data_IF_453466828704
#
_entry.id   IF_453466828704
#
_cell.length_a   1.000
_cell.length_b   1.000
_cell.length_c   1.000
_cell.angle_alpha   90.00
_cell.angle_beta   90.00
_cell.angle_gamma   90.00
#
_symmetry.space_group_name_H-M   'P 1'
#
loop_
_entity.id
_entity.type
_entity.pdbx_description
1 polymer ?
#
# COMPACT_ATOMS: atom_id res chain seq x y z
N UNK A 1 -9.85 18.42 25.31
CA UNK A 1 -11.12 17.94 25.59
C UNK A 1 -11.22 16.55 24.81
N UNK A 2 -12.53 15.69 25.56
CA UNK A 2 -12.61 14.90 25.27
C UNK A 2 -13.71 14.90 24.07
N UNK A 3 -13.69 14.33 22.84
CA UNK A 3 -15.16 14.22 22.00
C UNK A 3 -15.22 12.70 22.11
N UNK A 4 -16.37 12.60 22.19
CA UNK A 4 -17.27 10.64 21.78
C UNK A 4 -18.00 10.95 20.94
N UNK A 5 -17.83 9.90 20.00
CA UNK A 5 -18.48 9.44 18.72
C UNK A 5 -19.58 8.49 19.30
N UNK A 6 -20.58 8.11 18.63
CA UNK A 6 -21.66 6.85 18.38
C UNK A 6 -21.79 6.49 17.02
N UNK A 7 -20.98 5.09 16.57
CA UNK A 7 -20.98 4.88 15.32
C UNK A 7 -22.67 4.03 14.62
N UNK A 8 -22.86 5.22 13.67
CA UNK A 8 -24.39 5.02 12.94
C UNK A 8 -23.83 3.75 12.03
N UNK A 9 -25.23 2.87 11.56
CA UNK A 9 -25.58 1.95 11.00
C UNK A 9 -24.92 1.93 9.63
N UNK A 10 -24.25 3.19 8.84
CA UNK A 10 -24.27 3.26 7.66
C UNK A 10 -22.51 2.91 7.76
N UNK A 11 -21.80 3.02 8.70
CA UNK A 11 -20.36 2.43 9.15
C UNK A 11 -20.25 0.98 9.43
N UNK A 12 -21.50 0.17 9.32
CA UNK A 12 -21.05 -0.90 10.23
C UNK A 12 -19.95 -1.64 9.40
N UNK A 13 -18.86 -2.75 10.07
CA UNK A 13 -18.11 -3.20 9.64
C UNK A 13 -16.93 -2.10 8.80
N UNK A 14 -17.09 -1.22 9.44
CA UNK A 14 -16.05 -0.07 8.12
C UNK A 14 -14.63 -0.27 9.52
N UNK A 15 -13.61 -0.32 8.54
CA UNK A 15 -12.11 0.17 9.57
C UNK A 15 -12.18 1.43 10.67
N UNK A 16 -11.98 1.69 11.52
CA UNK A 16 -11.63 2.71 12.77
C UNK A 16 -10.91 3.54 12.23
N UNK A 17 -9.88 3.10 11.34
CA UNK A 17 -9.33 4.76 11.06
C UNK A 17 -9.70 5.26 9.32
N UNK A 18 -10.53 4.31 8.63
CA UNK A 18 -11.55 4.56 7.85
C UNK A 18 -12.76 5.94 8.02
N UNK A 19 -13.23 5.11 9.28
CA UNK A 19 -14.36 6.08 9.99
C UNK A 19 -13.91 6.90 10.89
N UNK A 20 -12.51 6.99 11.34
CA UNK A 20 -12.18 8.57 11.56
C UNK A 20 -11.96 9.51 10.85
N UNK A 21 -11.47 8.93 9.76
CA UNK A 21 -11.10 10.15 8.55
C UNK A 21 -12.19 10.49 8.20
N UNK A 22 -13.41 9.97 7.93
CA UNK A 22 -14.53 10.27 7.36
C UNK A 22 -15.60 11.03 8.25
N UNK A 23 -15.82 11.15 9.93
CA UNK A 23 -16.54 11.40 10.81
C UNK A 23 -15.95 12.36 11.90
N UNK A 24 -14.36 12.21 11.86
CA UNK A 24 -13.04 13.13 12.38
C UNK A 24 -12.54 13.84 11.38
N UNK A 25 -12.20 15.37 11.85
CA UNK A 25 -11.41 16.41 11.15
C UNK A 25 -10.75 15.64 10.54
N UNK A 26 -10.23 15.96 9.07
CA UNK A 26 -9.00 15.88 8.17
C UNK A 26 -7.58 16.01 8.90
N UNK A 27 -7.72 14.73 9.25
CA UNK A 27 -6.27 14.29 10.59
C UNK A 27 -5.64 13.11 9.45
N UNK A 28 -4.18 13.46 9.39
CA UNK A 28 -2.91 12.01 8.37
C UNK A 28 -3.00 11.22 9.27
N UNK A 29 -3.01 9.57 7.97
CA UNK A 29 -3.10 8.70 8.74
C UNK A 29 -2.10 8.40 9.56
N UNK A 30 -0.90 8.75 9.84
CA UNK A 30 -0.27 8.44 10.47
C UNK A 30 -0.16 8.77 11.95
N UNK A 31 -1.09 10.02 12.17
CA UNK A 31 -1.62 10.65 13.03
C UNK A 31 -2.60 9.73 13.87
N UNK A 32 -3.48 9.38 13.15
CA UNK A 32 -4.52 8.34 13.33
C UNK A 32 -3.75 6.91 14.17
N UNK A 33 -3.12 6.23 13.32
CA UNK A 33 -1.94 4.90 13.41
C UNK A 33 -1.36 5.59 15.19
N UNK A 34 -0.76 6.55 15.45
CA UNK A 34 -0.60 6.85 16.42
C UNK A 34 -0.79 7.34 17.70
N UNK A 35 -2.06 7.78 17.26
CA UNK A 35 -3.12 7.91 18.25
C UNK A 35 -4.13 6.88 19.10
N UNK A 36 -4.08 5.83 18.02
CA UNK A 36 -5.00 4.35 18.33
C UNK A 36 -3.75 3.91 19.23
N UNK A 37 -2.26 3.73 18.54
CA UNK A 37 -1.14 3.41 19.76
C UNK A 37 -1.00 3.72 20.82
N UNK A 38 -1.15 5.02 21.27
CA UNK A 38 -1.16 5.94 22.06
C UNK A 38 -2.50 5.39 23.05
N UNK A 39 -3.31 5.30 22.52
CA UNK A 39 -4.92 5.36 23.14
C UNK A 39 -5.55 6.46 23.62
N UNK A 40 -5.04 7.20 22.52
CA UNK A 40 -5.80 8.75 22.56
C UNK A 40 -6.83 8.47 21.59
N UNK A 41 -6.92 7.38 21.00
CA UNK A 41 -8.29 7.13 20.49
C UNK A 41 -8.77 5.68 20.49
N UNK A 42 -9.94 5.42 21.06
CA UNK A 42 -10.27 4.32 22.11
C UNK A 42 -11.33 3.74 21.07
N UNK A 43 -11.77 2.51 20.87
CA UNK A 43 -12.76 1.79 20.68
C UNK A 43 -13.82 1.58 21.92
N UNK A 44 -14.89 1.37 22.51
CA UNK A 44 -15.35 1.21 23.32
C UNK A 44 -14.60 1.13 24.95
N UNK A 45 -14.24 2.26 25.22
CA UNK A 45 -12.80 2.57 25.99
C UNK A 45 -11.35 1.37 25.82
N UNK A 46 -11.34 1.00 25.02
CA UNK A 46 -10.23 -0.21 24.47
C UNK A 46 -9.22 0.34 23.58
N UNK A 47 -8.01 0.37 23.62
CA UNK A 47 -6.82 0.64 22.57
C UNK A 47 -7.35 -0.69 21.45
N UNK A 48 -7.22 -0.56 19.86
CA UNK A 48 -7.65 -1.06 18.77
C UNK A 48 -6.71 -0.78 17.50
N UNK A 49 -5.99 -1.78 17.39
CA UNK A 49 -5.54 -1.24 15.64
C UNK A 49 -6.46 -0.61 14.14
N UNK A 50 -5.91 -0.19 13.94
CA UNK A 50 -6.43 0.38 12.87
C UNK A 50 -7.07 -0.29 11.93
N UNK A 51 -7.13 -1.64 11.85
CA UNK A 51 -7.54 -2.09 10.61
C UNK A 51 -8.86 -3.32 11.88
N UNK A 52 -9.59 -2.79 12.65
CA UNK A 52 -10.38 -3.23 13.41
C UNK A 52 -11.65 -2.24 12.77
N UNK A 53 -12.96 -3.64 12.53
CA UNK A 53 -13.98 -3.01 12.44
C UNK A 53 -14.79 -2.84 12.98
N UNK A 54 -15.58 -1.60 13.13
CA UNK A 54 -16.55 -1.01 14.13
C UNK A 54 -17.96 -1.26 13.68
N UNK A 55 -18.63 -1.64 15.23
CA UNK A 55 -19.79 -2.21 14.37
C UNK A 55 -21.16 -0.80 14.82
N UNK A 56 -22.31 -0.96 14.37
CA UNK A 56 -23.13 0.06 15.43
C UNK A 56 -23.37 0.45 16.52
N UNK A 57 -23.94 1.50 16.92
CA UNK A 57 -23.67 1.88 18.39
C UNK A 57 -21.94 2.09 19.13
N UNK A 58 -20.73 1.32 18.32
CA UNK A 58 -19.72 1.55 19.10
C UNK A 58 -19.16 3.06 19.29
N UNK A 59 -18.92 3.30 20.60
CA UNK A 59 -18.57 4.35 21.14
C UNK A 59 -16.79 4.90 21.13
N UNK A 60 -16.95 5.55 19.98
CA UNK A 60 -15.46 6.05 19.80
C UNK A 60 -15.06 7.08 20.81
N UNK A 61 -13.97 7.10 21.11
CA UNK A 61 -13.76 8.38 22.67
C UNK A 61 -12.12 8.58 21.20
N UNK A 62 -12.03 10.20 21.49
CA UNK A 62 -11.13 11.16 21.08
C UNK A 62 -10.95 12.18 21.97
N UNK A 63 -8.92 11.79 22.31
CA UNK A 63 -8.65 12.73 23.60
C UNK A 63 -7.43 13.32 22.79
N UNK A 64 -7.84 15.06 22.93
CA UNK A 64 -6.02 15.88 22.38
C UNK A 64 -5.45 15.79 21.43
N UNK A 65 -6.26 15.66 20.50
CA UNK A 65 -5.72 15.52 19.21
C UNK A 65 -5.24 16.54 18.80
N UNK A 66 -4.14 17.19 18.91
CA UNK A 66 -3.43 18.42 18.64
C UNK A 66 -2.87 18.31 17.11
N UNK A 67 -3.04 19.15 16.07
CA UNK A 67 -2.99 18.72 14.73
C UNK A 67 -1.37 19.51 14.93
N UNK A 68 -0.71 20.83 15.95
CA UNK A 68 -0.09 21.38 15.34
C UNK A 68 1.55 20.47 15.27
N UNK A 69 1.07 19.42 15.29
CA UNK A 69 2.52 18.63 15.04
C UNK A 69 2.78 18.40 13.72
N UNK A 70 1.51 17.98 12.74
CA UNK A 70 1.67 17.67 11.56
C UNK A 70 1.84 18.76 10.37
N UNK A 71 2.74 19.82 10.39
CA UNK A 71 4.14 20.38 9.45
C UNK A 71 3.33 19.14 8.10
N UNK A 72 2.59 19.87 7.20
CA UNK A 72 2.48 18.95 6.03
C UNK A 72 4.39 19.39 5.45
N UNK A 73 5.10 18.39 5.74
CA UNK A 73 6.42 18.25 5.51
C UNK A 73 5.84 17.96 3.65
N UNK A 74 6.02 18.98 3.05
CA UNK A 74 5.95 18.62 1.72
C UNK A 74 6.95 17.18 1.50
N UNK A 75 6.06 16.23 1.32
CA UNK A 75 6.49 15.29 0.57
C UNK A 75 7.17 15.42 -0.45
N UNK A 76 7.99 15.88 -1.19
CA UNK A 76 8.69 15.46 -1.62
C UNK A 76 9.17 14.79 -2.61
N UNK A 77 7.92 14.39 -3.43
CA UNK A 77 7.85 13.30 -4.12
C UNK A 77 8.42 13.52 -5.13
N UNK A 78 9.24 12.19 -5.61
CA UNK A 78 10.57 12.35 -6.52
C UNK A 78 9.70 12.75 -7.94
N UNK A 79 10.66 13.44 -8.25
CA UNK A 79 10.08 13.85 -10.01
C UNK A 79 11.46 13.22 -10.81
N UNK A 80 11.00 11.73 -11.20
CA UNK A 80 12.09 11.39 -12.68
C UNK A 80 12.66 11.95 -13.49
N UNK A 81 13.36 12.30 -14.55
CA UNK A 81 13.91 12.85 -15.02
C UNK A 81 14.09 11.82 -16.62
N UNK A 82 13.50 12.39 -17.84
CA UNK A 82 13.33 11.87 -18.80
C UNK A 82 14.20 10.32 -18.80
N UNK A 83 15.26 10.90 -19.12
CA UNK A 83 16.51 9.17 -18.82
C UNK A 83 15.60 8.35 -18.06
N UNK A 84 15.63 8.67 -16.46
CA UNK A 84 15.04 7.47 -15.59
C UNK A 84 13.36 6.87 -16.32
N UNK A 85 12.78 7.62 -16.34
CA UNK A 85 11.75 7.62 -17.41
C UNK A 85 12.20 6.05 -18.30
N UNK A 86 12.66 6.86 -19.68
CA UNK A 86 13.36 5.90 -20.63
C UNK A 86 13.83 4.18 -20.56
N UNK A 87 14.76 4.54 -19.07
CA UNK A 87 15.05 3.30 -18.73
C UNK A 87 14.50 2.29 -18.10
N UNK A 88 13.49 2.84 -17.59
CA UNK A 88 12.58 2.26 -16.85
C UNK A 88 11.18 1.27 -18.24
N UNK A 89 11.37 2.11 -18.87
CA UNK A 89 10.32 1.78 -19.86
C UNK A 89 11.25 0.57 -20.65
N UNK A 90 12.10 1.01 -20.76
CA UNK A 90 13.45 -0.14 -21.67
C UNK A 90 12.70 -1.77 -21.20
N UNK A 91 13.09 -1.50 -19.60
CA UNK A 91 12.39 -2.68 -18.91
C UNK A 91 11.02 -3.65 -18.89
N UNK A 92 10.31 -2.72 -19.92
CA UNK A 92 9.12 -3.66 -20.39
C UNK A 92 9.34 -5.11 -20.99
N UNK A 93 8.05 -5.48 -20.67
CA UNK A 93 8.48 -7.35 -21.22
C UNK A 93 6.97 -7.12 -22.33
N UNK A 94 5.98 -6.40 -21.26
CA UNK A 94 4.34 -6.57 -22.29
C UNK A 94 4.19 -5.46 -21.99
N UNK A 95 3.12 -5.02 -22.77
CA UNK A 95 2.06 -3.68 -22.78
C UNK A 95 1.04 -3.97 -23.48
N UNK A 96 0.12 -4.28 -23.11
CA UNK A 96 -1.90 -4.38 -23.70
C UNK A 96 -2.45 -2.96 -23.03
N UNK A 97 -3.66 -3.07 -23.42
CA UNK A 97 -4.24 -1.96 -22.71
C UNK A 97 -4.99 -1.60 -21.55
N UNK A 98 -5.24 -3.13 -20.66
CA UNK A 98 -5.29 -2.95 -19.55
C UNK A 98 -3.68 -3.29 -18.64
N UNK A 99 -2.55 -3.20 -18.27
CA UNK A 99 -1.35 -3.44 -17.82
C UNK A 99 -0.20 -3.48 -18.65
N UNK A 100 0.84 -3.41 -18.11
CA UNK A 100 2.27 -3.78 -18.77
C UNK A 100 3.12 -4.77 -17.62
N UNK A 101 3.69 -5.75 -18.06
CA UNK A 101 4.84 -6.35 -17.21
C UNK A 101 6.12 -6.04 -17.32
N UNK A 102 6.50 -5.59 -16.45
CA UNK A 102 8.05 -4.77 -16.40
C UNK A 102 9.27 -5.83 -15.95
N UNK A 103 10.53 -5.69 -15.99
CA UNK A 103 11.19 -6.73 -15.80
C UNK A 103 11.50 -5.85 -14.75
N UNK A 104 11.10 -5.54 -13.61
CA UNK A 104 11.61 -4.90 -12.43
C UNK A 104 13.22 -5.23 -12.12
N UNK A 105 14.08 -4.12 -11.99
CA UNK A 105 15.47 -4.14 -11.52
C UNK A 105 15.28 -4.06 -9.85
N UNK A 106 16.32 -5.22 -9.53
CA UNK A 106 16.98 -4.74 -7.85
C UNK A 106 16.97 -3.47 -7.71
N UNK A 107 17.13 -2.55 -6.14
CA UNK A 107 16.93 -1.74 -6.16
C UNK A 107 16.63 -0.69 -5.42
N UNK A 108 15.46 -0.88 -6.52
CA UNK A 108 13.97 -0.27 -6.74
C UNK A 108 13.16 -0.23 -5.77
N UNK A 109 12.10 0.30 -5.04
CA UNK A 109 11.13 0.38 -4.80
C UNK A 109 9.88 -0.05 -5.37
N UNK A 110 8.31 -1.12 -5.56
CA UNK A 110 7.62 -0.36 -5.98
C UNK A 110 6.47 0.66 -5.89
N UNK A 111 6.63 1.09 -4.49
CA UNK A 111 5.48 1.71 -4.05
C UNK A 111 6.79 2.61 -2.95
N UNK A 112 6.68 4.18 -2.98
CA UNK A 112 7.34 5.15 -2.09
C UNK A 112 6.95 4.50 -0.69
N UNK A 113 8.18 4.97 0.29
CA UNK A 113 7.83 4.63 1.79
C UNK A 113 8.62 5.75 2.20
N UNK A 114 8.95 5.96 3.63
CA UNK A 114 9.36 7.04 4.53
C UNK A 114 11.16 7.02 4.22
N UNK A 115 11.29 5.60 3.37
CA UNK A 115 13.03 5.68 3.69
C UNK A 115 13.23 5.51 1.78
N UNK A 116 12.68 5.45 0.85
CA UNK A 116 12.44 5.34 -0.38
C UNK A 116 11.71 6.31 -1.10
N UNK A 117 12.99 7.41 -1.87
CA UNK A 117 12.05 8.76 -2.27
C UNK A 117 11.60 8.39 -3.98
N UNK A 118 12.61 7.55 -4.85
CA UNK A 118 12.21 6.82 -5.88
C UNK A 118 11.54 5.34 -6.39
N UNK A 119 10.72 5.35 -6.57
CA UNK A 119 9.81 4.32 -6.64
C UNK A 119 9.18 3.90 -8.30
N UNK A 120 8.84 2.96 -8.67
CA UNK A 120 8.47 2.59 -10.02
C UNK A 120 7.20 3.33 -10.27
N UNK A 121 6.10 3.29 -9.07
CA UNK A 121 4.80 4.19 -9.35
C UNK A 121 5.03 5.46 -9.54
N UNK A 122 5.93 6.28 -9.13
CA UNK A 122 6.36 7.98 -9.18
C UNK A 122 7.02 7.79 -10.53
N UNK A 123 7.59 6.89 -10.93
CA UNK A 123 8.16 7.44 -12.36
C UNK A 123 7.67 7.00 -13.19
N UNK A 124 6.32 5.94 -13.42
CA UNK A 124 5.58 5.37 -14.40
C UNK A 124 4.48 6.30 -14.45
N UNK A 125 4.73 7.33 -13.09
CA UNK A 125 3.22 8.37 -13.19
C UNK A 125 3.54 9.76 -14.19
N UNK A 126 5.05 9.38 -14.60
CA UNK A 126 5.18 10.32 -15.37
C UNK A 126 5.93 9.79 -16.75
N UNK A 127 5.79 8.78 -17.21
CA UNK A 127 5.24 7.95 -18.48
C UNK A 127 4.26 8.11 -19.06
N UNK A 128 4.36 8.77 -20.38
CA UNK A 128 3.14 8.94 -21.76
C UNK A 128 2.75 7.53 -21.49
N UNK A 129 3.09 6.12 -21.35
CA UNK A 129 2.34 5.13 -21.13
C UNK A 129 0.88 4.97 -20.45
N UNK A 130 1.59 5.85 -19.41
CA UNK A 130 0.10 6.03 -18.43
C UNK A 130 -0.48 7.57 -18.95
N UNK A 131 -0.34 8.50 -19.92
CA UNK A 131 -0.76 10.09 -19.64
C UNK A 131 -1.97 10.24 -19.42
N UNK A 132 -2.95 9.21 -20.07
CA UNK A 132 -4.57 9.68 -19.44
C UNK A 132 -4.87 8.88 -18.36
N UNK A 133 -4.18 7.76 -17.69
CA UNK A 133 -4.53 7.33 -16.50
C UNK A 133 -3.48 7.23 -15.33
N UNK A 134 -3.07 6.65 -14.54
CA UNK A 134 -2.31 6.64 -13.21
C UNK A 134 -2.01 5.41 -13.59
N UNK A 135 -0.55 4.68 -13.05
CA UNK A 135 -0.32 3.40 -12.68
C UNK A 135 -1.12 3.21 -11.46
N UNK A 136 -1.27 1.61 -11.39
CA UNK A 136 -1.82 0.98 -10.13
C UNK A 136 -0.87 -0.45 -9.93
N UNK A 137 -0.66 -0.32 -8.97
CA UNK A 137 0.50 -1.64 -8.62
C UNK A 137 -0.56 -2.73 -8.01
N UNK A 138 -0.62 -3.70 -8.57
CA UNK A 138 -1.63 -4.80 -8.42
C UNK A 138 -0.94 -5.89 -7.32
N UNK A 139 -0.09 -6.24 -7.27
CA UNK A 139 1.06 -6.83 -6.47
C UNK A 139 2.37 -5.79 -5.92
N UNK A 140 3.07 -6.76 -5.12
CA UNK A 140 4.12 -5.99 -4.88
C UNK A 140 5.75 -7.34 -4.82
N UNK A 141 6.42 -6.78 -5.25
CA UNK A 141 8.21 -6.94 -5.07
C UNK A 141 9.04 -6.02 -4.19
N UNK A 142 10.00 -6.65 -3.13
CA UNK A 142 10.67 -6.09 -2.49
C UNK A 142 11.65 -5.11 -3.04
N UNK A 143 12.06 -4.30 -2.79
CA UNK A 143 12.84 -3.42 -3.00
C UNK A 143 14.44 -3.80 -3.96
N UNK A 144 14.81 -5.00 -3.24
CA UNK A 144 15.99 -5.41 -3.46
C UNK A 144 15.90 -6.89 -4.65
N UNK A 145 14.10 -7.33 -4.55
CA UNK A 145 14.02 -8.08 -5.10
C UNK A 145 14.30 -8.03 -6.79
N UNK A 146 14.27 -8.46 -7.52
CA UNK A 146 14.46 -8.55 -9.56
C UNK A 146 13.30 -9.53 -9.90
N UNK A 147 12.91 -8.87 -11.43
CA UNK A 147 11.50 -9.51 -12.05
C UNK A 147 10.75 -9.24 -12.39
N UNK A 148 10.08 -10.01 -12.49
CA UNK A 148 8.65 -10.12 -13.38
C UNK A 148 7.50 -9.16 -12.55
N UNK A 149 6.84 -7.63 -12.89
CA UNK A 149 6.42 -6.93 -11.79
C UNK A 149 5.21 -6.53 -13.09
N UNK A 150 3.91 -6.27 -12.41
CA UNK A 150 2.39 -6.43 -13.26
C UNK A 150 2.20 -4.73 -12.60
N UNK A 151 1.75 -3.74 -13.46
CA UNK A 151 1.50 -2.39 -13.11
C UNK A 151 -0.29 -2.40 -14.52
N UNK A 152 -0.95 -2.01 -13.66
CA UNK A 152 -2.51 -1.82 -13.94
C UNK A 152 -2.47 -0.60 -14.75
N UNK A 153 -3.48 -0.21 -16.06
CA UNK A 153 -3.38 1.29 -16.18
C UNK A 153 -4.35 1.79 -15.91
N UNK A 154 -5.35 0.75 -15.57
CA UNK A 154 -7.29 0.72 -15.18
C UNK A 154 -7.14 0.62 -13.83
N UNK A 155 -8.74 1.08 -12.96
CA UNK A 155 -9.08 0.87 -12.19
C UNK A 155 -9.27 -0.55 -11.65
N UNK A 156 -10.35 -0.86 -13.14
CA UNK A 156 -11.27 -2.43 -13.32
C UNK A 156 -10.11 -3.07 -13.27
N UNK A 157 -8.96 -3.19 -14.07
CA UNK A 157 -7.89 -3.92 -14.08
C UNK A 157 -7.27 -4.47 -13.11
N UNK A 158 -6.60 -3.30 -12.21
CA UNK A 158 -6.19 -3.03 -11.30
C UNK A 158 -7.44 -3.90 -10.30
N UNK A 159 -8.06 -3.86 -10.66
CA UNK A 159 -9.75 -4.46 -8.97
C UNK A 159 -9.78 -5.90 -9.57
N UNK A 160 -9.17 -6.27 -10.44
CA UNK A 160 -9.89 -7.68 -10.85
C UNK A 160 -7.93 -8.52 -10.95
N UNK A 161 -6.78 -8.04 -11.24
CA UNK A 161 -5.92 -8.48 -10.47
C UNK A 161 -5.32 -8.47 -9.43
N UNK A 162 -5.72 -7.22 -9.06
CA UNK A 162 -5.44 -7.61 -7.07
C UNK A 162 -5.93 -8.51 -6.69
N UNK A 163 -7.40 -9.28 -6.55
CA UNK A 163 -7.96 -10.17 -6.75
C UNK A 163 -7.47 -11.57 -6.99
N UNK A 164 -6.64 -11.57 -7.82
CA UNK A 164 -6.07 -12.76 -8.70
C UNK A 164 -5.37 -13.20 -7.82
N UNK A 165 -4.19 -12.31 -7.47
CA UNK A 165 -3.09 -12.53 -6.04
C UNK A 165 -3.41 -12.68 -5.05
N UNK A 166 -4.73 -12.12 -4.76
CA UNK A 166 -5.49 -12.15 -3.00
C UNK A 166 -5.94 -13.67 -3.21
N UNK A 167 -6.64 -14.08 -4.25
CA UNK A 167 -7.21 -15.45 -4.47
C UNK A 167 -6.11 -16.28 -4.72
N UNK A 168 -4.69 -16.17 -4.75
CA UNK A 168 -3.51 -17.19 -5.30
C UNK A 168 -4.16 -17.99 -6.73
N UNK A 169 -4.92 -17.06 -7.37
CA UNK A 169 -4.98 -17.55 -8.98
C UNK A 169 -3.74 -17.18 -9.93
N UNK A 170 -3.04 -16.41 -9.33
CA UNK A 170 -1.71 -16.10 -10.22
C UNK A 170 -0.60 -17.39 -9.71
N UNK A 171 -0.23 -18.44 -10.49
CA UNK A 171 1.40 -18.83 -10.27
C UNK A 171 2.86 -17.73 -10.74
N UNK A 172 3.43 -18.03 -9.24
CA UNK A 172 4.56 -17.35 -9.63
C UNK A 172 5.69 -18.44 -8.93
N UNK A 173 6.88 -18.27 -9.94
CA UNK A 173 7.99 -18.87 -9.63
C UNK A 173 9.23 -17.83 -9.41
N UNK A 174 10.19 -18.22 -8.73
CA UNK A 174 11.59 -17.15 -8.09
C UNK A 174 12.55 -18.55 -8.27
N UNK A 175 13.17 -17.40 -8.93
CA UNK A 175 14.59 -18.06 -9.02
C UNK A 175 15.90 -17.54 -7.78
N UNK A 176 16.77 -18.55 -7.28
CA UNK A 176 16.67 -17.99 -5.65
C UNK A 176 18.59 -18.29 -5.52
N UNK A 177 19.77 -17.89 -5.43
CA UNK A 177 20.66 -18.26 -4.44
C UNK A 177 20.76 -18.73 -3.50
N UNK A 178 20.77 -19.81 -2.37
CA UNK A 178 20.29 -20.14 -1.01
C UNK A 178 21.84 -20.21 -0.38
N UNK A 179 22.05 -19.68 0.64
CA UNK A 179 23.42 -20.03 1.73
C UNK A 179 23.13 -21.45 2.18
N UNK A 180 23.95 -22.15 2.33
CA UNK A 180 24.20 -23.48 2.79
C UNK A 180 23.54 -24.91 1.68
N UNK A 181 23.35 -25.65 2.05
CA UNK A 181 22.74 -27.26 0.89
C UNK A 181 21.34 -27.82 1.24
N UNK A 182 20.59 -28.16 0.43
CA UNK A 182 19.62 -28.71 0.69
C UNK A 182 19.62 -29.81 0.60
N UNK A 183 19.22 -30.63 2.48
CA UNK A 183 19.32 -32.09 2.16
C UNK A 183 18.06 -32.76 1.36
N UNK A 184 17.69 -32.15 0.07
CA UNK A 184 16.60 -32.61 -0.50
C UNK A 184 15.97 -31.69 -1.48
N UNK A 185 15.89 -32.49 -2.63
CA UNK A 185 15.74 -31.35 -4.05
C UNK A 185 14.73 -30.66 -3.85
N UNK A 186 13.27 -31.14 -3.63
CA UNK A 186 12.20 -30.48 -3.85
C UNK A 186 11.20 -30.38 -1.90
N UNK A 187 10.06 -29.78 -2.10
CA UNK A 187 9.72 -29.79 -0.70
C UNK A 187 8.74 -28.76 -0.45
N UNK A 188 7.85 -28.66 0.17
CA UNK A 188 6.82 -27.41 0.56
C UNK A 188 7.21 -27.01 2.17
N UNK A 189 7.77 -25.78 2.16
CA UNK A 189 7.46 -25.13 3.21
C UNK A 189 6.24 -24.77 3.19
N UNK A 190 5.66 -25.57 4.57
CA UNK A 190 4.55 -24.88 5.38
C UNK A 190 4.57 -24.19 6.73
N UNK A 191 4.75 -22.70 6.35
CA UNK A 191 5.05 -21.73 7.71
C UNK A 191 3.41 -21.33 8.08
N UNK A 192 3.31 -21.69 9.42
CA UNK A 192 1.67 -20.86 9.97
C UNK A 192 2.28 -19.67 10.59
N UNK A 193 2.67 -18.68 9.84
CA UNK A 193 2.73 -17.09 9.88
C UNK A 193 1.29 -16.63 9.61
#
# INVERSE_FOLDING_TARGET
>A
MKKSYNVEITYNDMRIDRWIRHNVKKIPQSLIEKSLRNGKIKLNHKKVKSLHKVKTNDRIDVYNLELKDFVKEKINKFNPSKDVIKSNEELIIDNNDDFIVLNKSSGISVQGGTKSKKNLIDIFTKSEIFGNTKPFSVHRLDKDTSGVFIMAKHRKSAQLLTSLFRLRKVHKTYLAVCHGELEINSGTWKNNL
#
